data_IF_099918684415
#
_entry.id   IF_099918684415
#
_cell.length_a   1.000
_cell.length_b   1.000
_cell.length_c   1.000
_cell.angle_alpha   90.00
_cell.angle_beta   90.00
_cell.angle_gamma   90.00
#
_symmetry.space_group_name_H-M   'P 1'
#
loop_
_entity.id
_entity.type
_entity.pdbx_description
1 polymer ?
#
# COMPACT_ATOMS: atom_id res chain seq x y z
N UNK A 1 -9.86 -4.08 2.73
CA UNK A 1 -10.56 -3.13 2.82
C UNK A 1 -9.47 -1.73 3.14
N UNK A 2 -9.60 -0.37 2.61
CA UNK A 2 -9.13 1.12 2.99
C UNK A 2 -8.58 0.54 4.20
N UNK A 3 -7.36 0.98 4.66
CA UNK A 3 -6.55 1.66 5.95
C UNK A 3 -6.51 -0.05 6.48
N UNK A 4 -6.79 -1.46 6.47
CA UNK A 4 -6.49 -2.60 6.63
C UNK A 4 -5.58 -2.92 7.34
N UNK A 5 -4.33 -2.47 6.71
CA UNK A 5 -2.99 -2.81 7.13
C UNK A 5 -2.14 -1.99 8.00
N UNK A 6 -2.83 -1.25 8.18
CA UNK A 6 -2.17 -0.05 9.72
C UNK A 6 -3.11 -0.14 11.12
N UNK A 7 -4.07 -0.47 11.03
CA UNK A 7 -5.11 -0.48 12.23
C UNK A 7 -4.03 -1.02 13.28
N UNK A 8 -3.75 -0.55 14.55
CA UNK A 8 -3.52 -1.19 15.48
C UNK A 8 -4.09 -2.78 16.02
N UNK A 9 -3.66 -3.71 15.99
CA UNK A 9 -4.56 -5.16 16.84
C UNK A 9 -5.64 -4.50 18.18
N UNK A 10 -5.22 -4.06 19.11
CA UNK A 10 -5.95 -3.48 20.51
C UNK A 10 -6.81 -2.55 19.53
N UNK A 11 -6.72 -2.17 18.33
CA UNK A 11 -7.36 -0.39 17.69
C UNK A 11 -8.75 -1.13 17.93
N UNK A 12 -9.92 -0.42 18.27
CA UNK A 12 -11.65 -0.87 18.11
C UNK A 12 -12.15 -0.62 16.87
N UNK A 13 -11.39 -0.24 15.87
CA UNK A 13 -11.30 -0.36 14.25
C UNK A 13 -11.18 -1.52 13.71
N UNK A 14 -9.78 -2.36 14.79
CA UNK A 14 -10.00 -3.89 13.78
C UNK A 14 -10.59 -4.88 14.06
N UNK A 15 -11.73 -4.63 14.96
CA UNK A 15 -12.69 -5.54 15.28
C UNK A 15 -13.57 -5.01 14.30
N UNK A 16 -13.97 -3.85 13.91
CA UNK A 16 -14.52 -3.15 12.97
C UNK A 16 -14.28 -3.11 11.57
N UNK A 17 -13.20 -3.47 11.21
CA UNK A 17 -12.65 -3.32 9.93
C UNK A 17 -12.78 -5.09 9.48
N UNK A 18 -12.80 -5.85 10.64
CA UNK A 18 -12.87 -7.63 10.43
C UNK A 18 -14.59 -8.31 9.83
N UNK A 19 -15.18 -7.15 10.51
CA UNK A 19 -17.21 -7.19 10.47
C UNK A 19 -16.93 -6.87 9.14
N UNK A 20 -16.54 -6.04 8.85
CA UNK A 20 -16.20 -4.92 7.36
C UNK A 20 -16.18 -6.02 6.26
N UNK A 21 -14.88 -7.00 6.68
CA UNK A 21 -14.82 -7.71 5.75
C UNK A 21 -15.53 -8.97 4.81
N UNK A 22 -16.04 -9.42 6.64
CA UNK A 22 -16.89 -10.11 6.38
C UNK A 22 -18.34 -9.86 5.66
N UNK A 23 -18.75 -9.14 5.77
CA UNK A 23 -20.11 -8.33 4.77
C UNK A 23 -19.05 -8.23 3.66
N UNK A 24 -17.79 -7.59 3.16
CA UNK A 24 -17.01 -7.51 1.62
C UNK A 24 -17.27 -8.79 1.51
N UNK A 25 -16.80 -9.96 1.50
CA UNK A 25 -16.77 -11.04 1.16
C UNK A 25 -17.84 -11.87 0.41
N UNK A 26 -18.82 -11.45 0.94
CA UNK A 26 -20.07 -12.01 0.27
C UNK A 26 -20.90 -11.02 -0.75
N UNK A 27 -20.60 -10.09 -0.58
CA UNK A 27 -20.61 -9.09 -2.19
C UNK A 27 -20.24 -9.48 -2.96
N UNK A 28 -18.46 -9.86 -2.57
CA UNK A 28 -17.77 -10.07 -3.78
C UNK A 28 -17.85 -11.31 -4.40
N UNK A 29 -18.58 -12.34 -3.33
CA UNK A 29 -19.24 -13.46 -3.92
C UNK A 29 -19.98 -13.67 -4.94
N UNK A 30 -21.11 -12.49 -4.74
CA UNK A 30 -22.53 -11.63 -5.86
C UNK A 30 -22.03 -11.07 -7.14
N UNK A 31 -20.59 -10.69 -6.74
CA UNK A 31 -19.80 -10.32 -7.80
C UNK A 31 -19.29 -10.68 -8.87
N UNK A 32 -19.13 -11.88 -8.53
CA UNK A 32 -17.40 -12.76 -8.85
C UNK A 32 -16.24 -12.21 -9.28
N UNK A 33 -15.71 -11.27 -8.06
CA UNK A 33 -14.88 -10.25 -8.20
C UNK A 33 -13.82 -11.20 -7.58
N UNK A 34 -12.76 -11.59 -8.29
CA UNK A 34 -11.73 -13.05 -8.44
C UNK A 34 -10.57 -12.06 -7.86
N UNK A 35 -9.71 -12.73 -7.32
CA UNK A 35 -8.56 -12.21 -7.22
C UNK A 35 -7.92 -11.94 -8.61
N UNK A 36 -7.77 -12.54 -9.38
CA UNK A 36 -7.16 -12.40 -11.17
C UNK A 36 -7.78 -11.08 -11.68
N UNK A 37 -9.41 -10.77 -11.48
CA UNK A 37 -9.38 -9.46 -11.85
C UNK A 37 -8.95 -8.03 -11.06
N UNK A 38 -7.66 -8.51 -9.53
CA UNK A 38 -7.47 -7.47 -8.75
C UNK A 38 -6.41 -7.52 -9.28
N UNK A 39 -5.10 -8.81 -9.30
CA UNK A 39 -3.86 -8.83 -9.60
C UNK A 39 -3.25 -9.14 -10.67
N UNK A 40 -3.76 -7.23 -11.08
CA UNK A 40 -3.00 -7.05 -12.46
C UNK A 40 -1.31 -6.62 -12.63
N UNK A 41 -0.52 -6.77 -13.46
CA UNK A 41 0.80 -6.22 -13.42
C UNK A 41 1.04 -4.81 -12.64
N UNK A 42 -0.06 -4.07 -13.24
CA UNK A 42 -0.17 -2.69 -12.45
C UNK A 42 -0.29 -2.56 -11.63
N UNK A 43 -1.29 -3.42 -10.78
CA UNK A 43 -1.20 -3.47 -8.98
C UNK A 43 0.02 -3.95 -8.77
N UNK A 44 0.29 -5.00 -9.34
CA UNK A 44 1.88 -5.60 -8.64
C UNK A 44 3.32 -4.73 -8.76
N UNK A 45 2.96 -3.55 -9.62
CA UNK A 45 3.94 -2.24 -9.65
C UNK A 45 3.88 -1.34 -8.82
N UNK A 46 2.37 -0.95 -8.37
CA UNK A 46 1.84 -0.12 -7.41
C UNK A 46 2.63 -1.02 -6.11
N UNK A 47 2.18 -2.15 -5.91
CA UNK A 47 3.17 -3.06 -4.46
C UNK A 47 4.16 -2.81 -4.36
N UNK A 48 4.90 -2.85 -5.76
CA UNK A 48 6.13 -2.61 -5.35
C UNK A 48 6.79 -0.98 -5.36
N UNK A 49 5.80 -0.76 -5.79
CA UNK A 49 6.00 1.32 -5.50
C UNK A 49 5.89 1.67 -4.03
N UNK A 50 4.89 1.36 -3.64
CA UNK A 50 4.32 1.47 -1.99
C UNK A 50 5.10 0.55 -1.12
N UNK A 51 5.58 -0.32 -1.14
CA UNK A 51 6.51 -0.72 0.00
C UNK A 51 8.20 -0.79 -0.59
N UNK A 52 8.05 0.23 -1.32
CA UNK A 52 9.67 1.11 -1.42
C UNK A 52 9.46 2.51 -0.40
N UNK A 53 8.41 2.89 -0.99
CA UNK A 53 7.73 4.38 -0.03
C UNK A 53 7.84 3.95 1.12
N UNK A 54 7.16 2.68 1.49
CA UNK A 54 7.12 2.36 3.40
C UNK A 54 8.73 2.39 3.75
N UNK A 55 9.82 2.18 2.74
CA UNK A 55 10.77 1.35 3.62
C UNK A 55 11.03 0.10 3.98
N UNK A 56 9.18 -1.02 3.11
CA UNK A 56 9.32 -2.30 3.56
C UNK A 56 10.92 -3.50 3.57
N UNK A 57 10.66 -4.13 4.45
CA UNK A 57 11.34 -5.18 4.49
C UNK A 57 11.57 -6.00 3.35
N UNK A 58 13.35 -6.20 3.24
CA UNK A 58 13.90 -7.04 2.24
C UNK A 58 13.03 -8.56 1.78
N UNK A 59 12.36 -8.88 2.72
CA UNK A 59 11.15 -10.41 2.32
C UNK A 59 10.01 -10.16 1.84
N UNK A 60 9.94 -8.54 1.75
CA UNK A 60 8.74 -8.06 0.78
C UNK A 60 8.78 -8.33 -1.32
N UNK A 61 10.15 -8.09 -1.36
CA UNK A 61 10.59 -8.51 -2.61
C UNK A 61 10.32 -9.80 -3.41
N UNK A 62 10.52 -11.00 -2.20
CA UNK A 62 10.70 -12.88 -2.60
C UNK A 62 9.17 -12.94 -2.86
N UNK A 63 8.30 -12.46 -1.58
CA UNK A 63 6.77 -12.36 -1.62
C UNK A 63 6.15 -11.74 -2.68
N UNK A 64 6.64 -10.54 -3.09
CA UNK A 64 5.96 -10.24 -4.13
C UNK A 64 6.04 -10.65 -5.68
N UNK A 65 7.37 -11.58 -5.58
CA UNK A 65 7.54 -12.06 -6.97
C UNK A 65 6.65 -13.31 -6.90
N UNK A 66 6.63 -13.81 -5.56
CA UNK A 66 6.16 -15.43 -5.74
C UNK A 66 4.72 -14.99 -5.79
N UNK A 67 3.95 -14.11 -5.07
CA UNK A 67 2.47 -14.24 -5.71
C UNK A 67 2.25 -13.60 -7.08
N UNK A 68 2.80 -12.28 -7.41
CA UNK A 68 3.38 -12.05 -8.93
C UNK A 68 3.04 -13.69 -10.31
N UNK A 69 4.15 -14.42 -9.44
CA UNK A 69 4.01 -15.88 -10.00
C UNK A 69 2.79 -16.54 -10.46
N UNK A 70 2.01 -16.59 -9.06
CA UNK A 70 0.89 -17.09 -8.43
C UNK A 70 -0.29 -16.87 -9.48
N UNK A 71 -0.44 -15.51 -9.90
CA UNK A 71 -1.35 -14.72 -10.95
C UNK A 71 -0.76 -15.22 -12.23
N UNK A 72 0.53 -15.46 -12.67
CA UNK A 72 0.40 -15.33 -13.59
C UNK A 72 1.47 -14.10 -14.74
N UNK A 73 1.67 -13.51 -13.45
CA UNK A 73 2.52 -11.86 -13.58
C UNK A 73 4.09 -12.17 -13.76
N UNK A 74 5.02 -11.88 -14.38
CA UNK A 74 6.41 -11.75 -14.43
C UNK A 74 6.49 -10.37 -13.52
N UNK A 75 7.45 -10.98 -12.75
CA UNK A 75 8.00 -9.62 -11.61
C UNK A 75 9.35 -10.08 -11.45
N UNK A 76 10.69 -9.51 -11.92
CA UNK A 76 11.85 -9.72 -11.51
C UNK A 76 12.24 -8.88 -10.49
N UNK A 77 13.73 -9.12 -10.38
CA UNK A 77 14.86 -8.57 -9.31
C UNK A 77 14.88 -7.38 -9.65
N UNK A 78 14.81 -7.70 -10.84
CA UNK A 78 15.54 -6.03 -12.01
C UNK A 78 14.34 -5.25 -11.87
N UNK A 79 13.05 -5.57 -12.21
CA UNK A 79 12.01 -4.75 -12.28
C UNK A 79 11.43 -3.70 -10.30
N UNK A 80 11.94 -4.55 -9.72
CA UNK A 80 11.80 -3.95 -8.08
C UNK A 80 13.15 -2.71 -8.33
N UNK A 81 14.36 -3.40 -8.64
CA UNK A 81 15.78 -2.32 -8.38
C UNK A 81 15.14 -1.43 -9.07
N UNK A 82 14.51 -0.97 -10.46
CA UNK A 82 14.35 -0.10 -11.41
C UNK A 82 13.48 1.14 -10.55
N UNK A 83 12.46 0.38 -9.52
CA UNK A 83 11.68 0.76 -9.17
C UNK A 83 12.23 1.70 -7.88
N UNK A 84 12.95 1.39 -7.28
CA UNK A 84 13.96 1.41 -5.93
C UNK A 84 14.37 3.05 -6.10
N UNK A 85 14.88 2.30 -8.03
CA UNK A 85 15.66 3.90 -7.79
C UNK A 85 14.93 5.77 -7.93
N UNK A 86 14.02 5.21 -8.34
CA UNK A 86 12.62 6.15 -8.32
C UNK A 86 12.08 6.80 -7.72
N UNK A 87 11.78 5.68 -6.27
CA UNK A 87 10.47 5.91 -4.86
C UNK A 87 11.53 6.02 -3.88
N UNK A 88 11.35 7.45 -2.99
CA UNK A 88 12.17 7.53 -1.77
C UNK A 88 11.08 6.94 -1.04
N UNK A 89 11.89 6.64 0.55
CA UNK A 89 11.14 6.24 1.69
C UNK A 89 10.57 7.50 2.04
N UNK A 90 8.82 7.76 2.23
CA UNK A 90 8.16 8.67 2.62
C UNK A 90 7.62 8.25 3.93
N UNK A 91 7.62 6.96 4.43
CA UNK A 91 7.02 6.52 6.07
C UNK A 91 7.88 7.01 6.74
N UNK A 92 7.94 8.06 7.90
CA UNK A 92 9.06 7.30 8.91
C UNK A 92 8.87 6.58 10.07
N UNK A 93 8.99 5.17 9.56
CA UNK A 93 9.03 4.43 10.43
C UNK A 93 10.10 3.42 10.74
N UNK A 94 10.59 3.10 12.01
CA UNK A 94 11.93 2.55 11.96
C UNK A 94 11.95 1.02 11.07
N UNK A 95 12.95 0.50 11.10
CA UNK A 95 14.58 0.73 11.17
C UNK A 95 14.83 2.60 10.69
N UNK A 96 14.15 2.80 9.25
CA UNK A 96 14.58 4.11 8.53
C UNK A 96 14.01 5.68 8.57
N UNK A 97 13.34 5.21 9.63
CA UNK A 97 12.84 6.67 10.48
C UNK A 97 12.98 6.38 12.18
N UNK A 98 11.94 6.75 13.09
CA UNK A 98 12.28 7.11 14.57
C UNK A 98 10.94 6.25 14.53
N UNK A 99 9.31 6.87 14.34
CA UNK A 99 8.55 6.13 14.38
C UNK A 99 7.63 4.85 14.36
N UNK A 100 7.08 4.63 14.93
CA UNK A 100 5.86 3.23 15.22
C UNK A 100 5.02 3.22 14.39
N UNK A 101 4.33 1.66 13.87
CA UNK A 101 3.09 1.58 13.22
C UNK A 101 2.27 2.05 13.71
N UNK A 102 1.95 2.58 15.00
CA UNK A 102 0.49 2.90 15.93
C UNK A 102 1.18 4.36 15.70
N UNK A 103 2.24 5.08 15.59
CA UNK A 103 1.96 6.49 15.20
C UNK A 103 1.42 6.85 13.24
N UNK A 104 2.51 6.00 12.65
CA UNK A 104 1.56 5.67 10.95
C UNK A 104 0.04 5.80 10.62
N UNK A 105 -0.54 4.61 11.72
CA UNK A 105 -1.74 5.00 11.97
C UNK A 105 -2.83 6.07 11.72
N UNK A 106 -2.35 6.71 13.02
CA UNK A 106 -2.83 7.84 13.76
C UNK A 106 -2.37 8.82 12.59
N UNK A 107 -1.60 8.94 12.20
CA UNK A 107 -1.48 9.93 10.70
C UNK A 107 -2.03 9.62 9.58
N UNK A 108 -2.96 9.12 9.53
CA UNK A 108 -3.97 8.45 8.21
C UNK A 108 -3.52 7.54 7.81
N UNK A 109 -2.57 6.62 8.34
CA UNK A 109 -2.01 5.26 7.63
C UNK A 109 -1.72 5.19 6.17
N UNK A 110 -1.87 3.48 5.40
CA UNK A 110 -1.64 3.39 4.53
C UNK A 110 -2.57 4.44 3.22
N UNK A 111 -3.94 5.21 3.21
CA UNK A 111 -4.44 5.76 2.64
C UNK A 111 -3.43 7.02 2.37
N UNK A 112 -3.25 7.55 3.32
CA UNK A 112 -2.72 9.07 3.67
C UNK A 112 -1.68 8.87 2.73
N UNK A 113 -0.82 7.47 3.11
CA UNK A 113 0.93 7.65 2.49
C UNK A 113 0.45 7.27 1.01
N UNK A 114 -0.47 6.55 0.61
CA UNK A 114 -0.99 5.77 -1.17
C UNK A 114 -1.34 7.67 -1.71
N UNK A 115 -2.45 8.30 -0.94
CA UNK A 115 -2.82 9.54 -1.84
C UNK A 115 -1.29 10.42 -1.62
N UNK A 116 -0.65 10.41 -1.15
CA UNK A 116 0.63 11.11 -1.05
C UNK A 116 1.52 10.84 -2.60
N UNK A 117 1.94 9.32 -2.53
CA UNK A 117 2.37 8.87 -3.61
C UNK A 117 1.82 8.75 -4.88
N UNK A 118 0.66 9.52 -4.81
CA UNK A 118 -0.97 8.87 -5.87
C UNK A 118 -0.21 9.07 -7.43
N UNK A 119 0.98 10.11 -7.82
CA UNK A 119 1.28 10.51 -8.93
C UNK A 119 2.36 8.96 -9.28
N UNK A 120 2.52 8.32 -8.41
CA UNK A 120 3.70 7.27 -8.81
C UNK A 120 2.40 5.83 -9.12
N UNK A 121 1.62 5.97 -9.05
CA UNK A 121 0.57 4.76 -8.69
C UNK A 121 -0.62 4.54 -10.26
N UNK A 122 -0.68 3.58 -10.46
CA UNK A 122 -1.82 3.21 -11.63
C UNK A 122 -3.38 3.58 -10.39
N UNK A 123 -3.78 4.77 -10.89
CA UNK A 123 -5.03 4.53 -9.78
C UNK A 123 -5.96 3.91 -10.44
N UNK A 124 -6.27 3.32 -11.47
CA UNK A 124 -7.37 2.79 -12.21
C UNK A 124 -7.43 1.49 -11.72
N UNK A 125 -6.38 0.82 -11.26
CA UNK A 125 -6.59 -0.21 -10.84
C UNK A 125 -7.83 -1.07 -9.64
N UNK A 126 -8.45 -1.67 -10.08
CA UNK A 126 -9.71 -2.54 -9.43
C UNK A 126 -9.38 -3.02 -7.99
N UNK A 127 -9.64 -2.88 -6.89
CA UNK A 127 -9.66 -3.21 -5.69
C UNK A 127 -10.54 -4.42 -4.99
N UNK A 128 -9.97 -4.46 -3.98
CA UNK A 128 -11.69 -5.26 -3.45
C UNK A 128 -12.58 -4.80 -2.76
N UNK A 129 -12.79 -3.92 -2.80
CA UNK A 129 -13.77 -2.58 -2.30
C UNK A 129 -15.01 -2.38 -3.95
N UNK A 130 -14.47 -2.99 -4.99
CA UNK A 130 -14.81 -2.99 -6.20
C UNK A 130 -15.23 -1.32 -7.03
N UNK A 131 -14.33 -0.50 -6.43
CA UNK A 131 -13.92 0.45 -6.81
C UNK A 131 -12.62 0.38 -7.37
N UNK A 132 -11.82 1.76 -8.49
CA UNK A 132 -10.50 1.84 -8.09
C UNK A 132 -9.66 2.34 -7.19
N UNK A 133 -8.22 2.11 -7.31
CA UNK A 133 -7.22 2.55 -6.26
C UNK A 133 -7.78 4.04 -5.64
N UNK A 134 -7.38 4.99 -7.03
CA UNK A 134 -7.80 6.29 -6.77
C UNK A 134 -9.56 6.95 -6.06
N UNK A 135 -10.20 5.84 -6.35
CA UNK A 135 -11.72 6.37 -5.55
C UNK A 135 -11.52 5.77 -4.12
N UNK A 136 -10.94 4.95 -4.19
CA UNK A 136 -10.31 4.11 -2.53
C UNK A 136 -9.61 5.52 -1.54
N UNK A 137 -9.06 6.02 -2.06
CA UNK A 137 -7.67 6.81 -1.32
C UNK A 137 -7.85 8.18 -1.75
N UNK A 138 -9.48 8.72 -2.63
CA UNK A 138 -9.34 10.06 -2.89
C UNK A 138 -10.32 11.00 -1.46
N UNK A 139 -9.66 11.71 -1.29
CA UNK A 139 -9.42 12.76 0.02
C UNK A 139 -9.01 12.21 1.42
N UNK A 140 -8.08 10.57 1.44
CA UNK A 140 -7.63 10.64 2.23
C UNK A 140 -7.04 11.11 3.21
N UNK A 141 -6.87 11.86 4.36
CA UNK A 141 -6.28 12.78 5.13
C UNK A 141 -5.27 12.18 5.67
N UNK A 142 -3.64 13.72 5.89
CA UNK A 142 -2.90 12.96 6.52
C UNK A 142 -2.58 14.21 8.12
N UNK A 143 -2.95 13.66 9.15
CA UNK A 143 -2.80 14.57 10.12
C UNK A 143 -1.24 14.84 10.41
N UNK A 144 -0.65 14.12 9.81
CA UNK A 144 0.98 14.91 10.86
C UNK A 144 1.88 13.98 9.45
N UNK A 145 2.25 15.03 8.77
CA UNK A 145 3.46 15.27 7.49
C UNK A 145 4.99 14.67 8.53
N UNK A 146 4.77 14.54 9.45
CA UNK A 146 6.28 14.52 9.84
C UNK A 146 6.73 13.15 10.23
N UNK A 147 5.05 12.24 10.23
CA UNK A 147 5.09 10.94 9.66
C UNK A 147 5.41 10.26 8.45
N UNK A 148 4.34 10.89 7.81
CA UNK A 148 3.86 10.45 6.54
C UNK A 148 4.56 11.75 5.48
N UNK A 149 5.41 11.58 5.02
CA UNK A 149 6.09 12.76 4.35
C UNK A 149 5.53 12.66 2.86
N UNK A 150 5.77 13.24 1.92
CA UNK A 150 5.89 13.52 0.22
C UNK A 150 6.93 13.22 -0.51
N UNK A 151 6.58 13.05 -1.72
CA UNK A 151 7.80 12.15 -2.60
C UNK A 151 9.14 13.93 -2.32
N UNK A 152 8.66 14.93 -2.32
CA UNK A 152 9.91 16.16 -2.20
C UNK A 152 10.63 16.17 -0.72
N UNK A 153 10.14 15.92 -0.11
CA UNK A 153 10.58 15.81 1.86
C UNK A 153 10.57 14.63 1.74
N UNK A 154 11.31 13.52 1.62
CA UNK A 154 10.81 12.15 1.90
C UNK A 154 12.14 11.80 3.06
N UNK A 155 11.65 11.24 3.83
CA UNK A 155 12.49 10.50 5.06
C UNK A 155 14.11 10.28 4.74
N UNK A 156 13.77 9.08 3.81
CA UNK A 156 15.53 8.90 2.86
C UNK A 156 14.98 9.33 1.49
N UNK A 157 15.92 10.11 1.45
CA UNK A 157 16.22 10.84 -0.08
C UNK A 157 16.43 9.65 -1.44
N UNK A 158 16.58 9.51 -2.33
CA UNK A 158 16.98 9.13 -3.29
C UNK A 158 18.82 9.46 -3.22
N UNK A 159 19.19 8.25 -3.36
CA UNK A 159 21.06 8.42 -3.55
C UNK A 159 20.83 9.18 -5.09
N UNK A 160 21.60 10.20 -5.42
CA UNK A 160 22.42 10.31 -6.78
C UNK A 160 23.49 9.31 -6.99
#
# INVERSE_FOLDING_TARGET
MRGASSIPAADSGHVRMASECGSRIVAMVHEDLRPSQILSAAAFRNAATVYMALGGSTNAAIHLIAMAGRAGIRVTLEDLGAIARDIPVCANLFPSGDRLMEDFYFAGGLPALLAKIATRLDLDCLTVEGRTLGAAIAGAPCYDDTVIRGLDEPVVPLSR
#
